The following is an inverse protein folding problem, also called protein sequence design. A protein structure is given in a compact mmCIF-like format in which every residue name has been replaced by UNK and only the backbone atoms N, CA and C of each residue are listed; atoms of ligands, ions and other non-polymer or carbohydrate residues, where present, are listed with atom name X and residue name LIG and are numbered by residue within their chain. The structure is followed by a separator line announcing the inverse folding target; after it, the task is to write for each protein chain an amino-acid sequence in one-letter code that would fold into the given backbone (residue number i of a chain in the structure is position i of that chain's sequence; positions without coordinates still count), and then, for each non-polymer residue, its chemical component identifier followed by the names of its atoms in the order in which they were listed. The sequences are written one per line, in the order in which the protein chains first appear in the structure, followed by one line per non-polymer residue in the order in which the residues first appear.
data_IF_960394033345
#
_entry.id   IF_960394033345
#
_cell.length_a   1.000
_cell.length_b   1.000
_cell.length_c   1.000
_cell.angle_alpha   90.00
_cell.angle_beta   90.00
_cell.angle_gamma   90.00
#
_symmetry.space_group_name_H-M   'P 1'
#
loop_
_entity.id
_entity.type
_entity.pdbx_description
1 polymer ?
#
# COMPACT_ATOMS: atom_id res chain seq x y z
N UNK A 1 33.03 -33.68 2.37
CA UNK A 1 32.19 -32.63 3.11
C UNK A 1 33.04 -31.48 3.18
N UNK A 2 32.52 -30.46 1.50
CA UNK A 2 33.36 -28.97 1.14
C UNK A 2 32.22 -27.72 1.81
N UNK A 3 32.53 -27.05 2.48
CA UNK A 3 32.20 -26.14 3.22
C UNK A 3 31.19 -24.95 2.14
N UNK A 4 30.08 -24.40 2.26
CA UNK A 4 29.48 -23.77 1.33
C UNK A 4 30.48 -22.08 1.35
N UNK A 5 30.42 -21.63 0.30
CA UNK A 5 30.13 -19.80 -0.32
C UNK A 5 29.66 -19.60 -1.18
N UNK A 6 28.73 -19.65 -1.28
CA UNK A 6 27.65 -19.00 -2.32
C UNK A 6 27.86 -17.53 -1.96
N UNK A 7 29.14 -17.27 -2.37
CA UNK A 7 29.74 -15.98 -3.08
C UNK A 7 28.23 -14.96 -3.13
N UNK A 8 28.52 -13.55 -2.98
CA UNK A 8 28.72 -12.19 -3.76
C UNK A 8 27.68 -12.47 -5.00
N UNK A 9 26.43 -11.94 -5.22
CA UNK A 9 25.71 -11.36 -5.83
C UNK A 9 26.31 -10.33 -6.26
N UNK A 10 27.22 -10.27 -7.74
CA UNK A 10 27.95 -9.38 -8.54
C UNK A 10 26.82 -8.09 -8.70
N UNK A 11 26.75 -6.89 -8.78
CA UNK A 11 26.05 -6.10 -8.71
C UNK A 11 26.01 -5.85 -10.34
N UNK A 12 24.46 -5.93 -10.85
CA UNK A 12 23.70 -5.23 -11.60
C UNK A 12 24.32 -4.98 -13.48
N UNK A 13 24.36 -6.11 -14.33
CA UNK A 13 23.88 -6.40 -15.49
C UNK A 13 22.37 -6.19 -16.02
N UNK A 14 22.09 -5.18 -15.82
CA UNK A 14 20.64 -5.32 -16.33
C UNK A 14 21.14 -5.67 -18.35
N UNK A 15 20.27 -6.67 -18.63
CA UNK A 15 20.54 -7.29 -19.95
C UNK A 15 19.72 -6.32 -20.77
N UNK A 16 20.42 -5.73 -21.52
CA UNK A 16 19.98 -5.04 -22.57
C UNK A 16 19.64 -5.97 -24.33
N UNK A 17 18.57 -5.25 -24.66
CA UNK A 17 18.70 -5.36 -26.67
C UNK A 17 19.36 -5.27 -27.35
N UNK A 18 19.49 -5.34 -28.54
CA UNK A 18 19.85 -4.99 -29.37
C UNK A 18 20.07 -2.90 -29.82
N UNK A 19 18.90 -2.71 -29.24
CA UNK A 19 19.06 -0.60 -28.81
C UNK A 19 19.47 -0.32 -27.59
N UNK A 20 20.36 -1.14 -27.12
CA UNK A 20 20.69 -0.83 -25.86
C UNK A 20 19.26 -0.75 -24.53
N UNK A 21 17.76 -1.39 -24.92
CA UNK A 21 17.24 -0.60 -23.79
C UNK A 21 17.17 -2.16 -22.73
N UNK A 22 16.91 -1.94 -21.34
CA UNK A 22 16.88 -2.96 -20.42
C UNK A 22 15.77 -4.00 -20.94
N UNK A 23 16.17 -5.18 -21.09
CA UNK A 23 15.40 -6.31 -21.03
C UNK A 23 14.96 -6.67 -19.80
N UNK A 24 13.40 -6.75 -19.56
CA UNK A 24 13.08 -7.12 -18.29
C UNK A 24 12.50 -8.40 -18.61
N UNK A 25 13.04 -9.49 -18.49
CA UNK A 25 12.95 -11.09 -18.06
C UNK A 25 11.66 -10.93 -16.68
N UNK A 26 10.53 -11.94 -17.24
CA UNK A 26 9.43 -11.92 -16.74
C UNK A 26 10.17 -13.07 -15.58
N UNK A 27 10.32 -12.64 -14.39
CA UNK A 27 10.93 -13.58 -12.97
C UNK A 27 10.28 -14.63 -13.47
N UNK A 28 10.43 -16.20 -12.99
CA UNK A 28 9.76 -17.57 -13.20
C UNK A 28 9.14 -17.59 -11.93
N UNK A 29 7.78 -17.71 -12.18
CA UNK A 29 6.61 -17.29 -11.35
C UNK A 29 6.28 -16.41 -10.22
N UNK A 30 6.40 -15.12 -11.41
CA UNK A 30 5.71 -13.79 -11.21
C UNK A 30 4.28 -13.89 -11.87
N UNK A 31 3.32 -13.74 -11.53
CA UNK A 31 2.04 -13.65 -11.44
C UNK A 31 1.80 -12.89 -12.95
N UNK A 32 1.39 -13.15 -13.73
CA UNK A 32 0.89 -12.79 -15.43
C UNK A 32 -0.12 -11.77 -15.19
N UNK A 33 -0.11 -11.26 -16.03
CA UNK A 33 -0.97 -9.24 -16.52
C UNK A 33 -2.60 -9.87 -16.12
N UNK A 34 -2.89 -10.98 -16.46
CA UNK A 34 -4.16 -11.67 -16.37
C UNK A 34 -5.01 -12.24 -14.99
N UNK A 35 -3.76 -12.45 -14.43
CA UNK A 35 -3.19 -13.27 -12.88
C UNK A 35 -3.70 -12.17 -11.99
N UNK A 36 -3.03 -10.91 -12.43
CA UNK A 36 -3.01 -9.66 -11.18
C UNK A 36 -4.26 -9.19 -11.33
N UNK A 37 -4.99 -9.02 -12.84
CA UNK A 37 -6.15 -8.24 -12.80
C UNK A 37 -7.32 -9.01 -12.23
N UNK A 38 -7.39 -10.58 -12.32
CA UNK A 38 -8.30 -11.56 -11.38
C UNK A 38 -8.13 -11.04 -9.93
N UNK A 39 -7.18 -10.95 -9.02
CA UNK A 39 -6.62 -11.24 -7.67
C UNK A 39 -7.16 -9.59 -7.53
N UNK A 40 -7.16 -8.75 -8.20
CA UNK A 40 -7.14 -7.33 -7.73
C UNK A 40 -8.78 -6.81 -7.89
N UNK A 41 -9.65 -7.69 -8.46
CA UNK A 41 -10.96 -7.72 -8.90
C UNK A 41 -11.25 -8.70 -7.74
N UNK A 42 -11.17 -9.99 -7.36
CA UNK A 42 -11.54 -10.53 -6.24
C UNK A 42 -11.14 -10.12 -5.04
N UNK A 43 -10.09 -9.09 -4.83
CA UNK A 43 -10.00 -8.50 -3.66
C UNK A 43 -11.17 -6.96 -4.01
N UNK A 44 -11.40 -6.69 -5.04
CA UNK A 44 -12.21 -5.41 -4.62
C UNK A 44 -13.50 -5.91 -4.66
N UNK A 45 -14.02 -7.11 -5.23
CA UNK A 45 -15.16 -7.70 -4.67
C UNK A 45 -15.07 -7.81 -3.15
N UNK A 46 -13.85 -8.75 -2.29
CA UNK A 46 -14.51 -9.14 -1.63
C UNK A 46 -13.83 -7.97 -0.23
N UNK A 47 -13.42 -6.30 -0.85
CA UNK A 47 -13.54 -5.41 0.14
C UNK A 47 -14.58 -4.54 -0.06
N UNK A 48 -14.82 -4.75 -1.14
CA UNK A 48 -16.73 -3.60 -1.50
C UNK A 48 -17.92 -3.72 -0.44
N UNK A 49 -17.69 -3.29 0.63
CA UNK A 49 -18.44 -3.30 1.45
C UNK A 49 -19.97 -3.07 1.18
N UNK A 50 -20.50 -3.99 1.51
CA UNK A 50 -22.21 -3.71 0.58
C UNK A 50 -22.84 -2.48 1.47
N UNK A 51 -23.35 -2.39 -0.31
CA UNK A 51 -24.61 -0.68 0.12
C UNK A 51 -25.31 -0.77 1.21
N UNK A 52 -25.27 0.09 2.00
CA UNK A 52 -26.03 0.10 3.55
C UNK A 52 -27.46 0.87 3.15
N UNK A 53 -28.68 -0.25 3.80
CA UNK A 53 -29.72 0.34 3.54
C UNK A 53 -29.88 2.08 4.00
N UNK A 54 -30.96 2.17 3.27
CA UNK A 54 -30.75 3.69 4.21
C UNK A 54 -31.31 4.28 5.57
N UNK A 55 -31.76 2.96 6.63
CA UNK A 55 -32.31 3.19 7.65
C UNK A 55 -30.98 2.96 8.36
N UNK A 56 -29.69 2.12 7.71
CA UNK A 56 -28.34 1.24 8.92
C UNK A 56 -27.84 3.00 7.88
N UNK A 57 -27.54 3.68 7.30
CA UNK A 57 -27.15 4.64 6.54
C UNK A 57 -27.51 5.95 8.02
N UNK A 58 -28.81 6.08 8.17
CA UNK A 58 -29.34 7.07 8.97
C UNK A 58 -29.11 6.93 10.69
N UNK A 59 -28.70 5.14 10.72
CA UNK A 59 -28.29 5.10 12.12
C UNK A 59 -26.64 5.47 12.33
N UNK A 60 -25.88 5.10 11.20
CA UNK A 60 -24.56 5.46 11.28
C UNK A 60 -24.33 7.02 11.08
N UNK A 61 -24.70 7.66 10.52
CA UNK A 61 -25.08 9.12 10.36
C UNK A 61 -25.49 10.12 11.69
N UNK A 62 -26.19 9.44 12.30
CA UNK A 62 -26.54 9.68 13.96
C UNK A 62 -25.82 9.32 14.56
N UNK A 63 -24.73 8.14 14.87
CA UNK A 63 -23.78 7.83 15.76
C UNK A 63 -22.45 8.78 14.92
N UNK A 64 -22.48 9.30 13.76
CA UNK A 64 -21.37 10.35 13.23
C UNK A 64 -21.33 11.50 13.86
N UNK A 65 -23.10 11.85 13.77
CA UNK A 65 -23.05 13.27 14.82
C UNK A 65 -22.77 13.55 16.22
N UNK A 66 -23.35 12.36 16.99
CA UNK A 66 -22.91 12.56 18.43
C UNK A 66 -21.73 12.31 18.49
N UNK A 67 -20.48 11.98 17.86
CA UNK A 67 -19.25 11.86 17.81
C UNK A 67 -18.58 12.97 17.76
N UNK A 68 -19.20 13.89 16.26
CA UNK A 68 -18.43 15.08 16.32
C UNK A 68 -19.01 16.25 17.53
N UNK A 69 -20.22 15.64 18.50
CA UNK A 69 -20.41 16.90 19.32
C UNK A 69 -19.42 16.17 20.63
N UNK A 70 -19.38 15.24 20.86
CA UNK A 70 -18.13 14.59 22.01
C UNK A 70 -16.57 14.63 21.91
N UNK A 71 -16.37 14.60 20.42
CA UNK A 71 -15.24 14.39 20.62
C UNK A 71 -14.88 15.57 19.21
N UNK A 72 -14.99 16.73 19.27
CA UNK A 72 -14.89 17.62 18.43
C UNK A 72 -13.00 17.92 17.66
N UNK A 73 -12.15 17.54 18.76
CA UNK A 73 -10.90 17.43 18.07
C UNK A 73 -10.39 16.45 17.24
N UNK A 74 -11.32 15.65 17.24
CA UNK A 74 -10.84 14.43 16.31
C UNK A 74 -11.52 14.83 14.78
N UNK A 75 -12.47 15.66 14.66
CA UNK A 75 -13.01 15.81 13.69
C UNK A 75 -12.63 17.37 13.10
N UNK A 76 -12.24 17.97 13.62
CA UNK A 76 -11.49 19.64 13.08
C UNK A 76 -10.38 19.37 12.59
N UNK A 77 -9.54 19.10 11.59
CA UNK A 77 -8.77 19.32 11.04
C UNK A 77 -7.84 20.50 11.87
N UNK A 78 -8.09 21.29 12.14
CA UNK A 78 -7.73 22.92 12.97
C UNK A 78 -7.09 22.27 14.49
N UNK A 79 -7.40 21.03 14.95
CA UNK A 79 -6.76 20.35 15.63
C UNK A 79 -5.67 19.83 15.83
N UNK A 80 -5.40 19.52 14.61
CA UNK A 80 -4.26 18.49 13.99
C UNK A 80 -3.20 19.28 14.16
N UNK A 81 -2.50 19.69 15.17
CA UNK A 81 -1.15 20.21 15.40
C UNK A 81 -0.29 18.60 14.69
N UNK A 82 0.36 19.00 14.27
CA UNK A 82 1.36 17.05 14.26
C UNK A 82 2.59 17.57 14.78
N UNK A 83 2.18 16.97 15.78
CA UNK A 83 4.05 17.12 16.84
C UNK A 83 4.70 16.38 16.15
N UNK A 84 5.39 17.01 15.08
CA UNK A 84 6.50 16.59 13.99
C UNK A 84 7.53 17.41 15.07
N UNK A 85 8.31 16.57 15.83
CA UNK A 85 9.39 16.89 16.40
C UNK A 85 10.66 16.58 15.17
N UNK A 86 11.09 17.95 14.81
CA UNK A 86 12.22 17.43 13.43
C UNK A 86 13.14 16.25 13.79
N UNK A 87 13.18 14.87 13.37
CA UNK A 87 13.98 14.05 13.54
C UNK A 87 15.40 14.89 13.60
N UNK A 88 16.37 14.58 14.21
CA UNK A 88 17.94 14.95 13.84
C UNK A 88 18.51 14.34 12.43
N UNK A 89 18.68 15.41 11.80
CA UNK A 89 19.80 15.10 10.85
C UNK A 89 21.01 13.98 10.97
N UNK A 90 21.71 13.14 10.38
CA UNK A 90 22.50 12.38 10.57
C UNK A 90 23.78 13.30 10.03
N UNK A 91 24.77 13.79 10.88
CA UNK A 91 25.76 14.04 10.58
C UNK A 91 26.55 13.70 9.99
N UNK A 92 27.11 13.78 8.41
CA UNK A 92 28.14 13.34 7.68
C UNK A 92 29.06 13.57 8.63
#
# INVERSE_FOLDING_TARGET
MRRRRAGRCPNGSQATDENGQPITFATPGAPTLEERRRYALAVQRATTPAALTPERQAEVDAIHRRNRELFPHLYNADDYRPRRKPLPHPRS
#
